data_IF_908348605319
#
_entry.id   IF_908348605319
#
_cell.length_a   1.000
_cell.length_b   1.000
_cell.length_c   1.000
_cell.angle_alpha   90.00
_cell.angle_beta   90.00
_cell.angle_gamma   90.00
#
_symmetry.space_group_name_H-M   'P 1'
#
loop_
_entity.id
_entity.type
_entity.pdbx_description
1 polymer ?
#
# COMPACT_ATOMS: atom_id res chain seq x y z
N UNK A 1 24.59 26.83 0.14
CA UNK A 1 25.33 26.15 -0.54
C UNK A 1 23.95 25.49 -1.94
N UNK A 2 24.80 25.95 -3.14
CA UNK A 2 24.14 26.37 -4.33
C UNK A 2 23.71 24.31 -4.88
N UNK A 3 23.60 23.60 -4.11
CA UNK A 3 23.14 22.16 -4.70
C UNK A 3 22.22 21.84 -5.81
N UNK A 4 21.24 22.99 -5.76
CA UNK A 4 20.34 22.61 -6.85
C UNK A 4 20.93 23.76 -8.21
N UNK A 5 21.62 23.04 -8.97
CA UNK A 5 21.62 23.50 -10.15
C UNK A 5 20.64 23.17 -11.03
N UNK A 6 19.55 24.05 -11.87
CA UNK A 6 18.41 23.56 -12.30
C UNK A 6 18.76 22.34 -13.53
N UNK A 7 20.00 22.35 -14.10
CA UNK A 7 20.66 21.81 -14.73
C UNK A 7 21.06 20.42 -14.50
N UNK A 8 20.24 19.22 -14.86
CA UNK A 8 20.60 17.76 -14.49
C UNK A 8 21.78 17.57 -15.04
N UNK A 9 23.22 18.20 -15.15
CA UNK A 9 24.28 18.07 -15.80
C UNK A 9 24.98 16.51 -15.24
N UNK A 10 24.98 15.68 -15.73
CA UNK A 10 25.65 14.31 -15.65
C UNK A 10 27.16 14.41 -15.51
N UNK A 11 27.36 14.08 -14.45
CA UNK A 11 29.11 14.01 -13.75
C UNK A 11 29.71 13.64 -14.87
N UNK A 12 31.14 13.86 -15.16
CA UNK A 12 31.79 13.76 -15.68
C UNK A 12 32.71 11.97 -15.40
N UNK A 13 32.80 12.33 -14.32
CA UNK A 13 33.36 10.72 -13.61
C UNK A 13 33.14 10.46 -12.05
N UNK A 14 33.46 9.34 -11.74
CA UNK A 14 33.00 8.88 -10.18
C UNK A 14 33.60 10.01 -9.65
N UNK A 15 33.93 10.71 -9.10
CA UNK A 15 35.10 11.49 -8.59
C UNK A 15 34.47 12.73 -8.09
N UNK A 16 33.90 13.23 -9.23
CA UNK A 16 32.91 14.17 -9.18
C UNK A 16 31.25 13.86 -8.55
N UNK A 17 30.94 12.87 -8.83
CA UNK A 17 29.41 12.07 -8.31
C UNK A 17 29.75 11.80 -6.79
N UNK A 18 31.13 11.03 -6.27
CA UNK A 18 31.12 10.76 -4.75
C UNK A 18 31.36 12.44 -4.43
N UNK A 19 31.99 13.53 -4.78
CA UNK A 19 31.47 14.69 -4.43
C UNK A 19 30.28 15.35 -4.04
N UNK A 20 29.63 15.35 -5.19
CA UNK A 20 28.27 16.14 -5.54
C UNK A 20 27.24 15.28 -4.28
N UNK A 21 27.06 13.70 -3.94
CA UNK A 21 26.59 12.68 -3.00
C UNK A 21 27.11 13.46 -1.89
N UNK A 22 28.76 13.31 -1.29
CA UNK A 22 28.97 13.94 -0.29
C UNK A 22 28.51 15.33 -0.02
N UNK A 23 28.01 16.31 -0.86
CA UNK A 23 27.39 17.67 -0.63
C UNK A 23 25.95 17.76 -0.58
N UNK A 24 25.47 16.64 -0.68
CA UNK A 24 24.13 15.77 -0.57
C UNK A 24 23.72 15.69 0.63
N UNK A 25 24.56 15.05 1.04
CA UNK A 25 24.21 13.98 2.39
C UNK A 25 24.45 15.06 3.01
N UNK A 26 26.11 15.98 3.20
CA UNK A 26 25.84 17.72 4.24
C UNK A 26 24.90 17.77 4.45
N UNK A 27 24.23 18.13 3.08
CA UNK A 27 22.89 19.27 3.15
C UNK A 27 21.37 18.14 3.98
N UNK A 28 22.04 17.23 3.63
CA UNK A 28 20.64 16.48 4.34
C UNK A 28 20.62 15.95 5.89
N UNK A 29 21.72 16.44 6.33
CA UNK A 29 22.31 16.52 7.93
C UNK A 29 21.72 17.80 8.34
N UNK A 30 22.77 18.61 7.73
CA UNK A 30 22.21 20.09 8.07
C UNK A 30 20.78 20.27 8.32
N UNK A 31 20.36 19.92 6.99
CA UNK A 31 18.36 20.30 7.42
C UNK A 31 17.99 19.31 8.51
N UNK A 32 18.19 18.44 8.52
CA UNK A 32 17.64 17.41 9.98
C UNK A 32 18.36 18.11 11.04
N UNK A 33 19.67 18.49 11.28
CA UNK A 33 20.05 19.67 12.68
C UNK A 33 19.03 20.51 12.69
N UNK A 34 18.48 21.21 11.60
CA UNK A 34 18.05 22.41 11.55
C UNK A 34 16.57 22.73 12.10
N UNK A 35 16.09 21.33 11.66
CA UNK A 35 14.54 21.24 11.58
C UNK A 35 14.26 20.96 13.16
N UNK A 36 13.15 21.37 14.14
CA UNK A 36 12.73 21.17 15.04
C UNK A 36 11.78 19.96 15.75
N UNK A 37 12.59 18.84 14.20
CA UNK A 37 11.57 17.24 14.77
C UNK A 37 12.96 16.72 15.49
N UNK A 38 11.71 16.09 16.54
CA UNK A 38 12.55 15.17 17.96
C UNK A 38 13.13 14.02 17.46
N UNK A 39 14.45 14.37 16.40
CA UNK A 39 15.64 12.73 16.75
C UNK A 39 16.46 12.87 17.01
N UNK A 40 16.63 12.06 17.93
CA UNK A 40 17.82 11.79 19.17
C UNK A 40 19.08 11.51 18.43
N UNK A 41 19.56 11.24 17.47
CA UNK A 41 20.32 10.96 16.58
C UNK A 41 20.26 11.30 14.71
N UNK A 42 20.25 12.73 14.34
CA UNK A 42 20.25 12.71 13.14
C UNK A 42 20.61 12.14 12.34
N UNK A 43 21.75 11.24 12.70
CA UNK A 43 23.09 10.84 11.87
C UNK A 43 22.71 9.17 11.42
N UNK A 44 22.00 8.99 12.54
CA UNK A 44 21.38 7.42 11.89
C UNK A 44 20.24 7.81 11.64
N UNK A 45 18.95 8.53 11.45
CA UNK A 45 18.22 9.06 10.73
C UNK A 45 18.64 8.74 9.13
N UNK A 46 19.65 9.41 9.07
CA UNK A 46 20.13 9.63 7.62
C UNK A 46 21.06 8.22 6.76
N UNK A 47 21.56 7.70 7.69
CA UNK A 47 21.79 6.33 7.59
C UNK A 47 21.20 5.18 7.22
N UNK A 48 19.96 5.40 8.13
CA UNK A 48 18.87 4.45 7.77
C UNK A 48 17.95 4.76 6.57
N UNK A 49 17.99 6.21 6.30
CA UNK A 49 17.35 6.48 4.78
C UNK A 49 18.13 6.13 3.61
N UNK A 50 19.37 6.26 3.49
CA UNK A 50 20.11 5.79 2.52
C UNK A 50 20.22 4.07 2.31
N UNK A 51 20.20 3.70 3.48
CA UNK A 51 20.58 2.11 3.58
C UNK A 51 19.02 1.58 2.56
N UNK A 52 17.96 2.37 3.62
CA UNK A 52 15.99 2.02 2.41
C UNK A 52 16.19 2.22 1.21
N UNK A 53 16.84 3.31 1.20
CA UNK A 53 17.05 4.10 -0.50
C UNK A 53 17.79 2.67 -1.21
N UNK A 54 18.91 1.94 -0.57
CA UNK A 54 19.53 1.12 -1.72
C UNK A 54 18.99 -0.30 -1.28
N UNK A 55 18.21 -0.44 -0.21
CA UNK A 55 17.43 -1.34 -0.31
C UNK A 55 16.22 -1.96 -1.33
N UNK A 56 15.64 -0.44 -1.98
CA UNK A 56 15.05 -0.50 -2.71
C UNK A 56 14.80 -0.79 -4.21
N UNK A 57 16.21 -0.19 -4.31
CA UNK A 57 16.92 -0.20 -5.48
C UNK A 57 17.21 -1.85 -5.70
N UNK A 58 17.99 -2.55 -4.52
CA UNK A 58 18.20 -3.82 -5.10
C UNK A 58 16.90 -4.91 -4.89
N UNK A 59 15.70 -4.51 -4.76
CA UNK A 59 15.05 -5.27 -4.60
C UNK A 59 13.63 -4.86 -6.61
N UNK A 60 14.28 -4.30 -6.84
CA UNK A 60 14.01 -3.70 -8.37
C UNK A 60 13.73 -5.44 -9.21
N UNK A 61 12.85 -5.97 -9.52
CA UNK A 61 12.96 -6.84 -10.30
C UNK A 61 12.77 -6.36 -12.16
N UNK A 62 13.29 -6.87 -12.89
CA UNK A 62 12.83 -7.24 -14.58
C UNK A 62 11.78 -6.40 -14.65
N UNK A 63 10.57 -6.42 -14.15
CA UNK A 63 9.37 -6.83 -14.50
C UNK A 63 9.28 -5.16 -13.99
N UNK A 64 9.39 -4.81 -13.14
CA UNK A 64 9.34 -3.05 -12.86
C UNK A 64 10.35 -2.47 -13.81
N UNK A 65 11.74 -2.45 -13.88
CA UNK A 65 12.40 -1.84 -15.37
C UNK A 65 11.78 -1.66 -16.07
N UNK A 66 10.76 -3.02 -16.92
CA UNK A 66 10.23 -3.05 -18.03
C UNK A 66 8.99 -2.59 -18.08
N UNK A 67 8.26 -2.50 -16.59
CA UNK A 67 7.27 -1.79 -16.62
C UNK A 67 7.26 0.23 -16.85
N UNK A 68 8.42 0.46 -16.13
CA UNK A 68 8.63 1.93 -16.51
C UNK A 68 9.50 2.33 -17.60
N UNK A 69 10.13 1.32 -18.52
CA UNK A 69 10.45 1.41 -19.80
C UNK A 69 9.63 1.93 -20.62
N UNK A 70 8.21 0.60 -21.11
CA UNK A 70 6.45 1.14 -21.20
C UNK A 70 6.46 2.31 -21.08
N UNK A 71 6.08 2.45 -19.35
CA UNK A 71 5.46 3.72 -19.43
C UNK A 71 6.07 5.45 -19.86
N UNK A 72 7.67 5.21 -19.08
CA UNK A 72 8.17 6.12 -19.97
C UNK A 72 7.28 6.08 -21.64
N UNK A 73 7.84 5.40 -22.43
CA UNK A 73 7.16 5.32 -23.96
C UNK A 73 5.74 5.56 -24.33
N UNK A 74 5.03 5.11 -23.39
CA UNK A 74 3.73 5.42 -23.80
C UNK A 74 3.10 6.97 -23.42
N UNK A 75 3.88 7.04 -22.70
CA UNK A 75 3.95 8.76 -22.21
C UNK A 75 4.44 9.46 -23.55
N UNK A 76 4.97 9.50 -23.96
CA UNK A 76 5.53 10.26 -25.01
C UNK A 76 4.08 10.35 -25.95
N UNK A 77 3.30 9.35 -26.30
CA UNK A 77 2.32 9.39 -27.23
C UNK A 77 0.58 10.27 -26.58
N UNK A 78 0.80 9.97 -25.46
CA UNK A 78 -0.56 10.46 -24.35
C UNK A 78 -0.04 10.44 -23.04
N UNK A 79 -0.39 11.51 -22.19
CA UNK A 79 0.52 11.52 -20.55
C UNK A 79 -0.62 10.92 -19.68
N UNK A 80 -1.66 10.37 -20.06
CA UNK A 80 -2.78 9.83 -19.05
C UNK A 80 -2.65 8.47 -19.89
N UNK A 81 -2.18 7.68 -21.13
CA UNK A 81 -1.52 6.42 -21.14
C UNK A 81 -0.71 5.62 -20.09
N UNK A 82 -0.68 4.31 -19.76
CA UNK A 82 -0.19 3.80 -18.64
C UNK A 82 0.04 2.19 -18.99
N UNK A 83 0.84 1.61 -19.11
CA UNK A 83 1.11 0.49 -18.95
C UNK A 83 0.85 -0.38 -17.48
N UNK A 84 0.05 -1.28 -17.24
CA UNK A 84 -0.19 -2.22 -16.07
C UNK A 84 0.29 -3.24 -16.10
N UNK A 85 1.17 -3.81 -15.59
CA UNK A 85 1.69 -5.04 -15.12
C UNK A 85 0.49 -6.07 -14.98
N UNK A 86 0.60 -7.33 -15.22
CA UNK A 86 -0.19 -8.24 -14.88
C UNK A 86 -0.75 -8.06 -13.44
N UNK A 87 0.34 -8.26 -12.28
CA UNK A 87 0.01 -7.78 -10.71
C UNK A 87 -0.50 -6.26 -11.05
N UNK A 88 -0.04 -5.54 -11.59
CA UNK A 88 -1.07 -3.89 -11.77
C UNK A 88 -2.17 -3.49 -12.13
N UNK A 89 -2.60 -4.36 -12.94
CA UNK A 89 -3.84 -4.67 -13.36
C UNK A 89 -5.00 -5.21 -12.91
N UNK A 90 -4.17 -5.94 -12.12
CA UNK A 90 -4.97 -7.18 -10.67
C UNK A 90 -5.18 -6.06 -9.53
N UNK A 91 -4.15 -4.82 -9.21
CA UNK A 91 -4.41 -4.37 -7.93
C UNK A 91 -5.43 -3.35 -8.26
N UNK A 92 -5.50 -3.12 -10.07
CA UNK A 92 -6.77 -2.08 -10.00
C UNK A 92 -8.01 -2.41 -10.38
N UNK A 93 -7.72 -3.67 -11.06
CA UNK A 93 -9.19 -4.68 -10.90
C UNK A 93 -9.75 -4.62 -9.74
N UNK A 94 -9.15 -4.95 -8.34
CA UNK A 94 -9.59 -5.16 -7.04
C UNK A 94 -10.07 -3.52 -6.77
N UNK A 95 -9.40 -2.40 -7.18
CA UNK A 95 -9.93 -1.38 -6.31
C UNK A 95 -10.51 -0.84 -7.14
N UNK A 96 -10.88 -1.65 -8.50
CA UNK A 96 -11.87 -0.35 -8.86
C UNK A 96 -13.48 -1.29 -8.97
N UNK A 97 -13.61 -2.89 -8.36
CA UNK A 97 -14.49 -3.50 -7.68
C UNK A 97 -15.11 -3.00 -6.49
N UNK A 98 -14.27 -2.54 -5.73
CA UNK A 98 -14.33 -2.22 -4.52
C UNK A 98 -14.34 -3.87 -3.95
N UNK A 99 -13.77 -4.93 -4.22
CA UNK A 99 -13.95 -6.02 -3.61
C UNK A 99 -12.15 -6.70 -3.29
N UNK A 100 -11.66 -7.07 -2.54
CA UNK A 100 -10.60 -7.84 -2.28
C UNK A 100 -10.83 -9.47 -1.67
N UNK A 101 -10.18 -10.55 -2.15
CA UNK A 101 -9.74 -11.57 -1.29
C UNK A 101 -8.74 -11.63 -0.68
N UNK A 102 -8.60 -12.09 0.62
CA UNK A 102 -8.08 -11.75 1.45
C UNK A 102 -8.37 -12.04 3.10
N UNK A 103 -7.71 -11.36 4.53
CA UNK A 103 -7.47 -10.88 5.79
C UNK A 103 -8.59 -9.94 5.88
N UNK A 104 -8.24 -8.57 5.06
CA UNK A 104 -9.06 -7.39 5.51
C UNK A 104 -8.29 -6.87 6.37
N UNK A 105 -6.84 -6.70 6.13
CA UNK A 105 -5.93 -5.37 6.44
C UNK A 105 -5.23 -4.53 5.49
N UNK A 106 -4.68 -3.47 6.08
CA UNK A 106 -4.17 -2.79 5.27
C UNK A 106 -3.03 -2.45 5.62
N UNK A 107 -1.63 -2.93 4.68
CA UNK A 107 -0.73 -3.08 5.30
C UNK A 107 0.49 -2.44 4.68
N UNK A 108 1.62 -1.54 5.53
CA UNK A 108 2.60 -0.74 4.99
C UNK A 108 3.97 -1.47 5.27
N UNK A 109 4.98 -0.41 5.35
CA UNK A 109 6.85 -1.20 6.01
C UNK A 109 6.66 -0.01 6.70
N UNK A 110 7.76 -1.02 7.88
CA UNK A 110 8.06 0.10 8.86
C UNK A 110 9.28 -1.53 9.59
N UNK A 111 10.72 -0.28 8.46
CA UNK A 111 11.73 -0.82 8.73
C UNK A 111 12.23 -1.98 7.49
N UNK A 112 12.45 -3.38 8.21
CA UNK A 112 12.74 -4.36 7.36
C UNK A 112 11.15 -5.23 7.64
N UNK A 113 10.15 -4.74 8.15
CA UNK A 113 8.72 -5.60 8.48
C UNK A 113 7.92 -4.94 8.07
N UNK A 114 7.20 -5.99 7.81
CA UNK A 114 5.27 -5.18 6.95
C UNK A 114 4.93 -5.69 8.07
N UNK A 115 3.56 -4.18 8.71
CA UNK A 115 3.17 -4.14 9.46
C UNK A 115 1.61 -3.49 9.17
N UNK A 116 0.59 -3.49 9.91
CA UNK A 116 -1.08 -3.91 10.10
C UNK A 116 -0.78 -2.11 10.10
N UNK A 117 -1.55 -1.43 8.90
CA UNK A 117 -1.57 0.09 9.34
C UNK A 117 -3.65 0.16 10.04
N UNK A 118 -4.40 -0.39 9.37
CA UNK A 118 -5.54 -0.92 9.98
C UNK A 118 -6.23 -1.84 9.76
N UNK A 119 -7.30 -2.43 10.00
CA UNK A 119 -8.13 -3.34 9.81
C UNK A 119 -9.27 -2.94 9.26
N UNK A 120 -9.96 -3.88 8.48
CA UNK A 120 -10.81 -3.10 7.54
C UNK A 120 -12.09 -4.11 8.43
N UNK A 121 -13.18 -2.98 8.51
CA UNK A 121 -14.19 -3.37 9.08
C UNK A 121 -15.31 -4.54 8.76
N UNK A 122 -15.73 -5.77 9.56
CA UNK A 122 -16.02 -6.50 9.49
C UNK A 122 -14.96 -7.99 8.73
N UNK A 123 -13.92 -7.73 8.61
CA UNK A 123 -13.18 -8.20 8.32
C UNK A 123 -12.39 -9.91 8.96
N UNK A 124 -11.71 -10.60 8.02
CA UNK A 124 -11.46 -11.72 8.98
C UNK A 124 -10.44 -11.23 10.27
N UNK A 125 -9.31 -10.64 9.52
CA UNK A 125 -8.64 -9.95 10.79
C UNK A 125 -9.25 -9.41 11.95
N UNK A 126 -10.01 -8.26 11.85
CA UNK A 126 -10.73 -7.78 12.56
C UNK A 126 -12.01 -8.92 13.28
N UNK A 127 -12.97 -9.57 13.08
CA UNK A 127 -13.05 -10.56 13.12
C UNK A 127 -12.65 -11.39 14.26
N UNK A 128 -11.42 -11.66 13.93
CA UNK A 128 -10.05 -12.49 15.22
C UNK A 128 -10.18 -11.60 16.24
N UNK A 129 -10.28 -10.94 16.43
CA UNK A 129 -9.50 -9.76 17.73
C UNK A 129 -8.58 -10.06 17.99
N UNK A 130 -7.46 -10.56 17.20
CA UNK A 130 -6.44 -10.91 17.73
C UNK A 130 -5.24 -9.76 16.91
N UNK A 131 -5.64 -9.68 16.47
CA UNK A 131 -4.89 -8.26 15.65
C UNK A 131 -5.44 -7.19 15.61
N UNK A 132 -4.28 -6.40 15.56
CA UNK A 132 -4.35 -5.15 16.48
C UNK A 132 -3.09 -3.96 14.89
N UNK A 133 -3.51 -2.81 14.82
CA UNK A 133 -2.82 -1.70 14.31
C UNK A 133 -1.24 -1.79 14.92
N UNK A 134 -0.27 -1.60 14.09
CA UNK A 134 1.28 -1.25 14.28
C UNK A 134 1.95 -3.15 14.64
N UNK A 135 0.45 -3.82 14.92
CA UNK A 135 1.37 -5.70 14.61
C UNK A 135 2.47 -5.85 13.74
N UNK A 136 3.04 -6.12 13.74
CA UNK A 136 4.19 -6.93 12.31
C UNK A 136 4.14 -7.96 12.40
N UNK A 137 4.30 -8.15 10.64
CA UNK A 137 4.92 -9.45 10.11
C UNK A 137 6.00 -10.07 9.67
N UNK A 138 5.84 -11.26 10.85
CA UNK A 138 7.41 -11.98 10.92
C UNK A 138 7.17 -13.04 9.72
N UNK A 139 6.62 -14.19 9.97
CA UNK A 139 6.22 -15.32 9.01
C UNK A 139 4.93 -15.52 8.75
N UNK A 140 5.07 -16.27 7.89
CA UNK A 140 3.37 -16.87 7.02
C UNK A 140 3.27 -18.11 6.59
N UNK A 141 2.64 -18.83 6.80
CA UNK A 141 2.25 -19.80 5.95
C UNK A 141 0.99 -20.48 5.61
N UNK A 142 0.83 -21.32 4.45
CA UNK A 142 -0.52 -21.47 3.67
C UNK A 142 -0.84 -22.58 4.85
N UNK A 143 -2.14 -23.17 4.59
CA UNK A 143 -3.05 -23.49 5.34
C UNK A 143 -2.76 -25.40 5.22
N UNK A 144 -1.93 -25.67 4.18
CA UNK A 144 -1.24 -26.74 3.76
C UNK A 144 -0.19 -27.21 3.75
N UNK A 145 0.65 -26.63 4.09
CA UNK A 145 2.14 -26.23 4.14
C UNK A 145 2.36 -26.56 5.59
N UNK A 146 3.53 -27.67 5.40
CA UNK A 146 4.29 -28.03 6.62
C UNK A 146 4.96 -26.70 7.49
N UNK A 147 5.58 -25.39 7.09
CA UNK A 147 6.66 -24.10 7.08
C UNK A 147 6.25 -22.90 7.34
N UNK A 148 6.39 -22.66 8.29
CA UNK A 148 6.46 -21.25 7.71
C UNK A 148 7.36 -20.40 7.18
N UNK A 149 7.15 -19.94 5.94
CA UNK A 149 7.88 -18.55 5.08
C UNK A 149 8.67 -17.72 6.01
N UNK A 150 9.43 -17.11 6.52
CA UNK A 150 10.29 -15.69 6.76
C UNK A 150 10.30 -14.31 5.78
N UNK A 151 9.48 -13.78 6.03
CA UNK A 151 9.03 -12.75 5.24
C UNK A 151 9.99 -11.26 5.81
N UNK A 152 10.28 -11.23 6.47
CA UNK A 152 10.68 -9.81 7.25
C UNK A 152 12.49 -9.28 6.12
N UNK A 153 12.45 -8.46 5.73
CA UNK A 153 13.08 -7.59 4.47
C UNK A 153 12.80 -7.97 3.38
N UNK A 154 11.12 -8.82 3.04
CA UNK A 154 10.65 -8.73 1.79
C UNK A 154 9.92 -7.33 1.63
N UNK A 155 9.35 -7.51 0.18
CA UNK A 155 8.48 -6.17 -0.59
C UNK A 155 7.61 -6.82 0.26
N UNK A 156 6.78 -5.72 0.29
CA UNK A 156 5.51 -5.47 0.83
C UNK A 156 4.16 -6.20 -0.10
N UNK A 157 4.92 -6.30 -1.22
CA UNK A 157 3.55 -6.73 -2.62
C UNK A 157 3.98 -8.29 -2.33
N UNK A 158 5.45 -8.82 -2.19
CA UNK A 158 5.46 -10.17 -2.41
C UNK A 158 4.40 -10.76 -0.82
N UNK A 159 4.68 -10.17 0.57
CA UNK A 159 4.14 -10.08 1.59
C UNK A 159 2.83 -10.42 1.07
N UNK A 160 1.88 -9.20 0.66
CA UNK A 160 0.55 -9.24 0.10
C UNK A 160 0.09 -10.49 -0.88
N UNK A 161 1.32 -11.10 -1.31
CA UNK A 161 0.61 -11.88 -2.40
C UNK A 161 0.45 -13.23 -1.84
N UNK A 162 1.39 -13.10 -0.40
CA UNK A 162 1.30 -14.59 0.27
C UNK A 162 0.57 -14.32 1.31
N UNK A 163 -0.03 -13.17 1.65
CA UNK A 163 -1.71 -13.18 2.30
C UNK A 163 -3.11 -13.10 1.49
N UNK A 164 -2.68 -13.05 0.27
CA UNK A 164 -3.93 -13.29 -0.52
C UNK A 164 -4.27 -14.32 -1.35
N UNK A 165 -5.09 -14.85 -1.86
CA UNK A 165 -5.36 -16.03 -2.08
C UNK A 165 -7.16 -16.33 -2.62
N UNK A 166 -6.81 -17.45 -2.64
CA UNK A 166 -8.56 -18.46 -3.14
C UNK A 166 -9.61 -17.74 -2.15
N UNK A 167 -10.48 -17.99 -1.87
CA UNK A 167 -11.73 -17.48 -0.90
C UNK A 167 -12.05 -18.70 -0.06
N UNK A 168 -12.38 -19.13 0.96
CA UNK A 168 -12.47 -19.97 1.97
C UNK A 168 -10.77 -20.71 2.45
N UNK A 169 -9.57 -20.75 1.97
CA UNK A 169 -8.49 -20.97 2.42
C UNK A 169 -8.42 -20.24 3.33
N UNK A 170 -7.26 -21.30 4.14
CA UNK A 170 -6.64 -20.92 5.43
C UNK A 170 -5.02 -20.56 5.48
N UNK A 171 -4.49 -19.69 6.04
CA UNK A 171 -3.08 -19.28 6.54
C UNK A 171 -3.21 -18.85 8.17
N UNK A 172 -1.97 -18.95 8.31
CA UNK A 172 -1.54 -18.58 9.61
C UNK A 172 -0.35 -18.01 9.47
N UNK A 173 -0.47 -16.68 10.46
CA UNK A 173 0.14 -15.80 10.42
C UNK A 173 1.02 -15.30 11.81
N UNK A 174 2.50 -15.35 11.62
CA UNK A 174 3.31 -14.95 12.75
C UNK A 174 3.02 -13.66 13.03
N UNK A 175 2.85 -12.81 14.09
CA UNK A 175 2.97 -11.58 14.18
C UNK A 175 4.16 -10.71 15.64
N UNK A 176 4.31 -10.38 15.51
CA UNK A 176 5.16 -9.39 16.76
C UNK A 176 4.24 -8.49 16.98
N UNK A 177 3.53 -8.72 18.48
CA UNK A 177 2.76 -7.11 18.92
C UNK A 177 3.55 -6.11 19.32
N UNK A 178 2.82 -5.07 19.22
CA UNK A 178 3.76 -3.66 19.57
C UNK A 178 3.66 -3.31 20.51
N UNK A 179 2.97 -3.98 21.52
CA UNK A 179 2.64 -3.64 22.64
C UNK A 179 3.89 -4.61 23.66
N UNK A 180 4.95 -5.32 23.01
CA UNK A 180 5.78 -6.14 23.45
C UNK A 180 7.16 -5.92 22.83
N UNK A 181 8.02 -6.66 23.56
CA UNK A 181 9.55 -6.86 23.83
C UNK A 181 9.38 -8.33 22.33
N UNK A 182 10.44 -7.93 21.32
CA UNK A 182 10.86 -9.01 20.25
C UNK A 182 10.20 -10.62 20.56
N UNK A 183 10.01 -10.95 21.85
CA UNK A 183 9.81 -12.35 22.44
C UNK A 183 8.52 -12.65 21.94
N UNK A 184 7.52 -11.56 22.21
CA UNK A 184 6.06 -11.87 22.34
C UNK A 184 5.39 -11.80 20.78
N UNK A 185 5.82 -12.97 20.18
CA UNK A 185 4.80 -13.67 19.12
C UNK A 185 3.99 -14.76 19.21
N UNK A 186 2.75 -14.03 18.14
CA UNK A 186 1.18 -14.65 18.34
C UNK A 186 1.19 -14.72 16.96
N UNK A 187 0.74 -16.47 17.06
CA UNK A 187 0.34 -16.98 15.81
C UNK A 187 -1.43 -16.72 15.59
N UNK A 188 -1.98 -16.29 14.53
CA UNK A 188 -2.77 -16.28 14.07
C UNK A 188 -3.29 -16.91 12.54
N UNK A 189 -4.28 -17.93 12.84
CA UNK A 189 -4.81 -18.44 11.79
C UNK A 189 -6.25 -17.84 11.59
N UNK A 190 -6.06 -17.62 10.10
CA UNK A 190 -7.07 -16.63 9.38
C UNK A 190 -7.63 -17.40 8.13
N UNK A 191 -9.18 -17.46 8.18
CA UNK A 191 -9.75 -17.80 6.83
C UNK A 191 -9.76 -16.38 6.04
N UNK A 192 -9.55 -16.74 4.38
CA UNK A 192 -9.73 -15.69 3.39
C UNK A 192 -11.35 -15.61 2.77
N UNK A 193 -11.32 -14.46 2.99
CA UNK A 193 -12.95 -14.16 2.80
C UNK A 193 -13.27 -12.86 1.81
N UNK A 194 -14.01 -12.91 0.98
CA UNK A 194 -14.15 -11.72 0.59
C UNK A 194 -14.47 -10.21 1.34
N UNK A 195 -13.55 -9.57 1.10
CA UNK A 195 -13.46 -7.92 2.04
C UNK A 195 -14.17 -7.00 1.05
N UNK A 196 -15.63 -6.35 1.52
CA UNK A 196 -16.37 -5.03 0.67
C UNK A 196 -15.27 -4.04 1.78
N UNK A 197 -14.43 -2.88 0.32
CA UNK A 197 -14.10 -1.75 0.72
C UNK A 197 -15.58 -0.47 1.07
N UNK A 198 -16.43 -0.52 1.76
CA UNK A 198 -17.34 -0.17 1.66
C UNK A 198 -17.21 1.24 2.13
N UNK A 199 -16.14 1.61 3.05
CA UNK A 199 -15.62 3.12 3.37
C UNK A 199 -15.21 3.47 2.14
N UNK A 200 -14.96 3.23 1.09
CA UNK A 200 -14.56 3.84 -0.64
C UNK A 200 -15.62 3.96 -1.34
N UNK A 201 -17.15 3.27 -0.89
CA UNK A 201 -17.93 3.42 -1.53
C UNK A 201 -19.05 4.87 -1.64
N UNK A 202 -19.98 5.56 -2.34
CA UNK A 202 -20.57 6.67 -2.28
C UNK A 202 -21.48 6.44 -0.97
N UNK A 203 -21.33 7.37 -0.18
CA UNK A 203 -21.84 7.52 0.85
C UNK A 203 -23.05 8.79 0.84
N UNK A 204 -23.83 9.64 2.06
CA UNK A 204 -25.05 10.39 2.00
C UNK A 204 -24.98 10.31 3.15
N UNK A 205 -25.55 12.00 3.53
CA UNK A 205 -25.90 12.32 5.00
C UNK A 205 -26.77 13.51 4.19
N UNK A 206 -27.84 13.21 5.34
CA UNK A 206 -28.85 14.27 5.19
C UNK A 206 -28.68 15.29 6.48
N UNK A 207 -28.36 16.73 6.16
CA UNK A 207 -28.84 17.59 7.22
C UNK A 207 -29.45 18.41 7.13
N UNK A 208 -30.16 18.90 8.41
CA UNK A 208 -31.55 19.84 8.72
C UNK A 208 -30.98 21.01 8.84
N UNK A 209 -30.83 21.94 8.16
CA UNK A 209 -30.65 23.85 8.38
C UNK A 209 -31.50 24.66 8.21
N UNK A 210 -32.21 25.63 9.07
CA UNK A 210 -33.39 26.31 8.76
C UNK A 210 -34.74 25.71 7.47
N UNK A 211 -35.21 24.80 8.09
CA UNK A 211 -36.43 24.15 7.37
C UNK A 211 -36.21 23.59 6.20
N UNK A 212 -34.60 23.59 5.48
CA UNK A 212 -34.02 23.05 4.52
C UNK A 212 -33.39 21.65 4.98
N UNK A 213 -33.78 20.48 3.65
CA UNK A 213 -32.72 19.79 4.03
C UNK A 213 -31.93 19.37 2.51
N UNK A 214 -30.71 19.08 3.31
CA UNK A 214 -29.48 19.10 2.71
C UNK A 214 -28.79 17.78 2.53
N UNK A 215 -29.29 17.49 1.22
CA UNK A 215 -28.05 16.35 0.96
C UNK A 215 -26.90 16.32 0.67
N UNK A 216 -25.92 15.77 1.42
CA UNK A 216 -24.17 15.20 0.76
C UNK A 216 -23.97 13.92 0.91
N UNK A 217 -23.52 14.04 -0.49
CA UNK A 217 -23.00 12.81 -1.09
C UNK A 217 -21.12 13.00 -1.02
N UNK A 218 -21.04 11.92 -0.36
CA UNK A 218 -19.46 11.60 0.00
C UNK A 218 -18.70 10.61 -1.43
N UNK A 219 -18.12 11.23 -2.59
CA UNK A 219 -17.50 10.24 -3.59
C UNK A 219 -16.20 9.95 -3.43
N UNK A 220 -15.49 9.15 -2.47
CA UNK A 220 -14.17 9.02 -2.27
C UNK A 220 -13.32 8.88 -3.34
N UNK A 221 -13.89 7.60 -4.15
CA UNK A 221 -12.65 7.47 -5.40
C UNK A 221 -14.35 7.29 -6.65
N UNK A 222 -13.97 6.93 -8.11
CA UNK A 222 -14.93 6.47 -9.36
C UNK A 222 -14.77 4.39 -9.23
N UNK A 223 -15.65 3.89 -9.21
CA UNK A 223 -15.13 2.49 -9.15
C UNK A 223 -16.54 1.92 -10.04
N UNK A 224 -16.20 0.88 -10.28
CA UNK A 224 -17.03 -0.22 -10.91
C UNK A 224 -16.54 -2.01 -11.03
N UNK A 225 -17.59 -2.84 -10.91
CA UNK A 225 -17.21 -3.87 -11.07
C UNK A 225 -17.24 -4.08 -12.90
N UNK A 226 -15.83 -4.81 -13.21
CA UNK A 226 -15.19 -4.57 -14.45
C UNK A 226 -16.25 -5.92 -15.12
N UNK A 227 -15.86 -6.79 -14.42
CA UNK A 227 -16.15 -8.35 -14.43
C UNK A 227 -17.88 -8.71 -14.58
N UNK A 228 -18.29 -7.87 -13.21
CA UNK A 228 -19.86 -8.39 -13.25
C UNK A 228 -20.33 -7.41 -14.60
N UNK A 229 -19.72 -6.27 -14.99
CA UNK A 229 -20.62 -5.76 -16.18
C UNK A 229 -20.23 -6.31 -17.08
N UNK A 230 -19.14 -6.89 -17.30
CA UNK A 230 -18.87 -7.28 -18.69
C UNK A 230 -19.40 -8.54 -18.72
N UNK A 231 -19.96 -9.88 -17.28
CA UNK A 231 -20.61 -10.67 -17.61
C UNK A 231 -22.53 -10.40 -17.74
N UNK A 232 -22.68 -9.32 -18.28
CA UNK A 232 -23.99 -8.25 -18.47
C UNK A 232 -24.85 -8.72 -16.58
N UNK A 233 -23.94 -8.77 -15.67
CA UNK A 233 -25.06 -8.77 -14.58
C UNK A 233 -25.56 -7.55 -14.24
N UNK A 234 -26.86 -7.21 -14.20
CA UNK A 234 -27.77 -6.33 -13.97
C UNK A 234 -27.73 -5.78 -12.71
N UNK A 235 -26.99 -5.88 -11.43
CA UNK A 235 -27.15 -5.80 -10.40
C UNK A 235 -25.48 -5.30 -10.08
N UNK A 236 -24.58 -5.21 -11.25
CA UNK A 236 -23.11 -4.84 -11.26
C UNK A 236 -22.76 -3.53 -9.97
N UNK A 237 -21.98 -3.62 -9.63
CA UNK A 237 -21.89 -2.50 -8.75
C UNK A 237 -20.59 -1.06 -8.88
N UNK A 238 -21.55 0.08 -8.89
CA UNK A 238 -20.65 1.02 -9.77
C UNK A 238 -21.08 2.55 -9.27
N UNK A 239 -19.79 3.55 -8.98
CA UNK A 239 -19.96 5.20 -8.73
C UNK A 239 -21.70 5.08 -8.83
N UNK A 240 -22.01 5.42 -10.37
CA UNK A 240 -22.96 5.97 -10.99
C UNK A 240 -23.92 5.49 -10.39
N UNK A 241 -24.37 3.91 -10.31
CA UNK A 241 -25.47 3.41 -9.43
C UNK A 241 -25.45 3.90 -8.61
N UNK A 242 -24.70 3.73 -7.54
CA UNK A 242 -24.45 4.13 -6.37
C UNK A 242 -25.48 5.24 -6.14
N UNK A 243 -24.73 6.39 -6.98
CA UNK A 243 -25.13 7.55 -6.61
C UNK A 243 -26.51 7.84 -6.67
N UNK A 244 -26.88 7.03 -8.03
CA UNK A 244 -28.64 7.52 -8.76
C UNK A 244 -29.18 6.74 -7.74
N UNK A 245 -28.76 5.68 -7.20
CA UNK A 245 -29.85 4.70 -5.93
C UNK A 245 -30.03 6.20 -4.50
N UNK A 246 -28.99 6.66 -4.29
CA UNK A 246 -28.68 8.06 -3.75
C UNK A 246 -30.07 8.93 -3.69
N UNK A 247 -29.97 9.26 -4.76
CA UNK A 247 -30.66 10.16 -5.19
C UNK A 247 -32.00 10.34 -5.16
N UNK A 248 -32.99 9.07 -5.17
CA UNK A 248 -33.94 8.42 -5.51
C UNK A 248 -34.26 7.95 -3.94
N UNK A 249 -33.82 8.18 -3.01
CA UNK A 249 -33.97 7.85 -2.15
C UNK A 249 -34.43 8.90 -1.07
#
# INVERSE_FOLDING_TARGET
LDIYTDDNIWQEDLSQLKALWRLETKNDLLISLLSDSVSEDPKIDIIKRYKNRIRRINQQKEEDIFSLAVNILSNQFDPHSSYLSPRSAEDFDMNMSLKLSGIGALLGVEDDYTKVISLVPGGPAEKSGKIKPEDRISKIKQGDEDEFIDVVGWRIDEVVDLIRGEIDTELQIEFISFDSDIDNRKIVTLKREEVKLEDRAAQSQVFEMNDNKIGVIDLPSFYIDFEEYANRNSDYRSSSKDIRNILNK
#
